data_IF_449360267418
#
_entry.id   IF_449360267418
#
_cell.length_a   1.000
_cell.length_b   1.000
_cell.length_c   1.000
_cell.angle_alpha   90.00
_cell.angle_beta   90.00
_cell.angle_gamma   90.00
#
_symmetry.space_group_name_H-M   'P 1'
#
loop_
_entity.id
_entity.type
_entity.pdbx_description
1 polymer ?
#
# COMPACT_ATOMS: atom_id res chain seq x y z
N UNK A 1 20.40 -0.86 8.70
CA UNK A 1 19.12 -0.61 8.17
C UNK A 1 19.38 -1.12 7.22
N UNK A 2 18.29 -2.43 6.87
CA UNK A 2 18.76 -2.96 5.85
C UNK A 2 18.16 -1.77 4.61
N UNK A 3 19.15 -1.51 3.48
CA UNK A 3 18.61 -0.91 2.25
C UNK A 3 17.56 -1.24 1.58
N UNK A 4 16.57 -1.31 1.08
CA UNK A 4 15.58 -2.35 0.19
C UNK A 4 15.05 -1.21 -1.34
N UNK A 5 16.24 -0.24 -1.10
CA UNK A 5 16.07 0.59 -2.54
C UNK A 5 17.29 -0.01 -3.52
N UNK A 6 16.48 -0.32 -4.64
CA UNK A 6 16.97 -1.18 -6.07
C UNK A 6 16.40 -2.70 -5.94
N UNK A 7 15.65 -3.31 -4.85
CA UNK A 7 14.92 -4.58 -4.91
C UNK A 7 14.15 -5.00 -5.77
N UNK A 8 14.58 -6.01 -6.40
CA UNK A 8 13.55 -6.38 -7.34
C UNK A 8 12.51 -6.72 -6.40
N UNK A 9 11.23 -6.58 -7.24
CA UNK A 9 10.05 -7.20 -6.07
C UNK A 9 10.16 -9.01 -6.97
N UNK A 10 10.61 -9.78 -6.50
CA UNK A 10 10.24 -11.12 -7.14
C UNK A 10 8.61 -11.50 -7.15
N UNK A 11 8.15 -11.22 -5.66
CA UNK A 11 6.43 -11.78 -5.78
C UNK A 11 6.10 -10.97 -4.70
N UNK A 12 4.70 -11.00 -4.60
CA UNK A 12 3.92 -10.34 -3.34
C UNK A 12 2.71 -11.35 -3.15
N UNK A 13 2.49 -11.30 -2.06
CA UNK A 13 1.07 -11.98 -1.39
C UNK A 13 0.31 -10.98 -1.12
N UNK A 14 -1.19 -11.22 -1.19
CA UNK A 14 -1.97 -10.69 -0.39
C UNK A 14 -3.00 -11.56 0.32
N UNK A 15 -2.44 -11.30 2.07
CA UNK A 15 -3.51 -12.15 2.73
C UNK A 15 -4.49 -11.35 3.16
N UNK A 16 -5.82 -11.49 2.54
CA UNK A 16 -7.10 -10.86 3.18
C UNK A 16 -7.92 -11.26 4.11
N UNK A 17 -7.42 -12.40 5.16
CA UNK A 17 -7.73 -12.52 6.13
C UNK A 17 -7.50 -12.57 7.05
N UNK A 18 -5.94 -12.25 7.33
CA UNK A 18 -4.82 -11.71 8.15
C UNK A 18 -4.74 -10.35 7.71
N UNK A 19 -5.37 -9.50 6.57
CA UNK A 19 -4.82 -8.19 6.60
C UNK A 19 -3.56 -7.59 6.73
N UNK A 20 -2.78 -8.63 5.40
CA UNK A 20 -1.51 -8.68 5.55
C UNK A 20 -0.81 -8.54 3.95
N UNK A 21 0.30 -7.84 3.70
CA UNK A 21 0.84 -7.89 2.81
C UNK A 21 2.10 -8.36 2.59
N UNK A 22 2.66 -8.89 1.80
CA UNK A 22 4.44 -9.48 1.97
C UNK A 22 4.75 -8.98 0.41
N UNK A 23 5.92 -8.48 0.30
CA UNK A 23 6.73 -8.30 -0.55
C UNK A 23 7.61 -9.13 -0.18
N UNK A 24 8.03 -9.99 -1.01
CA UNK A 24 9.13 -10.27 -1.54
C UNK A 24 10.53 -10.19 -2.17
N UNK A 25 11.67 -9.93 -1.90
CA UNK A 25 12.49 -8.74 -2.91
C UNK A 25 13.34 -9.61 -2.68
N UNK A 26 14.42 -9.17 -3.80
CA UNK A 26 16.08 -9.73 -3.95
C UNK A 26 16.66 -8.66 -4.43
N UNK A 27 17.55 -8.10 -3.61
CA UNK A 27 18.77 -7.62 -3.90
C UNK A 27 19.90 -7.71 -5.09
N UNK A 28 20.09 -6.79 -5.86
CA UNK A 28 20.54 -7.10 -7.38
C UNK A 28 22.27 -7.31 -7.12
N UNK A 29 22.30 -6.78 -5.74
CA UNK A 29 24.49 -6.62 -5.70
C UNK A 29 25.04 -8.09 -5.28
N UNK A 30 23.92 -9.13 -4.25
CA UNK A 30 24.19 -10.59 -3.67
C UNK A 30 23.48 -11.19 -3.30
N UNK A 31 22.01 -11.14 -4.23
CA UNK A 31 20.99 -11.70 -4.03
C UNK A 31 20.66 -12.13 -2.90
N UNK A 32 20.49 -11.23 -2.02
CA UNK A 32 19.97 -11.25 -0.62
C UNK A 32 18.12 -10.67 -0.84
N UNK A 33 17.62 -12.13 -0.13
CA UNK A 33 16.40 -11.61 0.18
C UNK A 33 15.76 -11.21 1.16
N UNK A 34 14.99 -9.85 0.94
CA UNK A 34 14.54 -9.29 2.10
C UNK A 34 12.84 -9.62 2.17
N UNK A 35 12.18 -9.81 2.97
CA UNK A 35 10.97 -9.44 2.64
C UNK A 35 10.59 -8.36 3.67
N UNK A 36 9.19 -7.73 2.87
CA UNK A 36 8.45 -6.38 3.46
C UNK A 36 7.13 -6.73 3.78
N UNK A 37 6.91 -6.34 4.89
CA UNK A 37 5.91 -6.49 5.34
C UNK A 37 5.12 -5.32 6.16
N UNK A 38 3.77 -5.64 5.70
CA UNK A 38 2.46 -4.28 5.67
C UNK A 38 1.59 -5.71 6.37
N UNK A 39 0.89 -4.91 7.83
CA UNK A 39 0.52 -5.62 8.66
C UNK A 39 -0.92 -4.78 9.01
N UNK A 40 -2.31 -5.09 9.17
CA UNK A 40 -3.41 -3.96 9.80
C UNK A 40 -4.14 -3.88 8.09
N UNK A 41 -3.77 -4.13 7.12
CA UNK A 41 -3.94 -3.35 5.54
C UNK A 41 -5.45 -3.59 5.45
N UNK A 42 -5.83 -2.39 5.65
CA UNK A 42 -7.58 -1.86 5.12
C UNK A 42 -7.52 -2.22 3.45
N UNK A 43 -7.03 -1.61 2.95
CA UNK A 43 -7.08 -1.39 1.48
C UNK A 43 -5.82 -1.50 1.13
N UNK A 44 -5.69 -1.65 -0.50
CA UNK A 44 -4.56 -1.83 -1.26
C UNK A 44 -5.16 -1.11 -2.43
N UNK A 45 -3.85 -0.52 -3.39
CA UNK A 45 -3.34 -0.57 -4.90
C UNK A 45 -2.66 -0.86 -5.59
N UNK A 46 -2.46 -1.91 -6.40
CA UNK A 46 -1.55 -2.14 -7.25
C UNK A 46 -1.55 -1.64 -8.25
N UNK A 47 -0.52 -0.97 -9.33
CA UNK A 47 -0.56 -0.89 -10.82
C UNK A 47 -0.23 -2.16 -11.36
N UNK A 48 0.10 -1.89 -12.44
CA UNK A 48 0.66 -2.67 -13.47
C UNK A 48 2.13 -3.39 -12.94
N UNK A 49 2.58 -4.58 -12.03
CA UNK A 49 3.63 -4.62 -11.92
C UNK A 49 4.11 -5.50 -12.70
N UNK A 50 5.81 -5.86 -13.01
CA UNK A 50 5.96 -6.88 -14.24
C UNK A 50 7.29 -7.29 -13.40
N UNK A 51 7.73 -8.40 -14.02
CA UNK A 51 9.09 -9.04 -13.64
C UNK A 51 10.21 -7.32 -14.22
N UNK A 52 11.33 -7.73 -13.16
CA UNK A 52 11.65 -6.39 -13.15
C UNK A 52 11.73 -4.68 -12.38
N UNK A 53 10.61 -5.21 -11.84
CA UNK A 53 10.17 -4.24 -11.01
C UNK A 53 10.51 -4.06 -9.51
N UNK A 54 11.00 -3.09 -9.31
CA UNK A 54 11.99 -2.80 -8.17
C UNK A 54 11.37 -1.69 -7.22
N UNK A 55 11.87 -1.63 -5.80
CA UNK A 55 11.61 -0.11 -5.04
C UNK A 55 12.24 0.21 -5.03
N UNK A 56 11.82 1.58 -5.48
CA UNK A 56 12.14 2.88 -5.52
C UNK A 56 12.72 3.83 -4.05
N UNK A 57 11.09 3.81 -3.54
CA UNK A 57 10.89 4.28 -2.46
C UNK A 57 9.70 3.80 -1.77
N UNK A 58 9.96 3.55 0.38
CA UNK A 58 8.67 3.27 0.57
C UNK A 58 8.07 4.83 1.53
N UNK A 59 7.43 5.47 1.30
CA UNK A 59 6.95 6.61 1.52
C UNK A 59 5.69 6.34 2.58
N UNK A 60 6.20 6.62 3.98
CA UNK A 60 4.94 6.98 4.40
C UNK A 60 4.16 8.15 4.84
N UNK A 61 3.04 8.55 4.43
CA UNK A 61 1.97 10.03 4.18
C UNK A 61 1.10 10.02 5.60
N UNK A 62 0.53 10.67 5.91
CA UNK A 62 -0.86 10.93 6.40
C UNK A 62 -2.08 10.90 5.80
N UNK A 63 -2.71 10.73 6.28
CA UNK A 63 -4.41 10.89 5.18
C UNK A 63 -4.38 11.86 5.10
N UNK A 64 -4.48 12.70 5.16
CA UNK A 64 -4.73 14.30 4.03
C UNK A 64 -4.17 13.71 2.86
N UNK A 65 -3.15 13.72 2.68
CA UNK A 65 -2.37 13.03 1.46
C UNK A 65 -2.78 11.98 0.38
N UNK A 66 -3.57 10.99 1.28
CA UNK A 66 -4.41 9.96 0.89
C UNK A 66 -5.62 10.40 0.29
N UNK A 67 -6.59 11.34 0.17
CA UNK A 67 -7.57 12.25 0.34
C UNK A 67 -6.86 12.97 -1.22
N UNK A 68 -5.92 13.45 -0.78
CA UNK A 68 -5.22 14.67 -1.57
C UNK A 68 -5.16 14.11 -3.15
N UNK A 69 -4.05 12.95 -3.09
CA UNK A 69 -4.04 11.49 -4.18
C UNK A 69 -4.78 11.19 -4.82
N UNK A 70 -5.65 10.27 -3.98
CA UNK A 70 -6.49 9.24 -4.44
C UNK A 70 -8.19 9.98 -4.78
N UNK A 71 -8.47 11.30 -4.66
CA UNK A 71 -9.65 11.87 -5.15
C UNK A 71 -10.16 10.91 -6.07
N UNK A 72 -9.67 11.27 -7.53
CA UNK A 72 -9.92 10.46 -8.62
C UNK A 72 -10.60 8.44 -8.47
N UNK A 73 -9.42 8.29 -7.77
CA UNK A 73 -9.51 6.63 -7.39
C UNK A 73 -11.07 6.65 -6.52
N UNK A 74 -10.61 7.14 -5.28
CA UNK A 74 -12.03 7.18 -4.31
C UNK A 74 -13.42 8.17 -4.81
N UNK A 75 -13.73 8.51 -5.72
CA UNK A 75 -14.95 8.66 -6.41
C UNK A 75 -15.12 7.83 -7.62
N UNK A 76 -14.12 6.67 -7.77
CA UNK A 76 -14.74 6.23 -9.25
C UNK A 76 -14.50 4.40 -8.36
N UNK A 77 -14.48 4.32 -6.90
CA UNK A 77 -14.07 3.29 -6.83
C UNK A 77 -15.03 3.36 -5.73
N UNK A 78 -15.76 4.08 -5.06
CA UNK A 78 -16.98 4.27 -4.13
C UNK A 78 -18.32 3.24 -3.77
N UNK A 79 -18.76 2.93 -5.44
CA UNK A 79 -19.47 2.44 -5.80
C UNK A 79 -19.40 0.55 -5.52
N UNK A 80 -18.31 0.53 -5.84
CA UNK A 80 -17.55 -0.95 -4.91
C UNK A 80 -16.75 -0.92 -3.64
N UNK A 81 -17.57 -0.01 -3.02
CA UNK A 81 -16.92 0.15 -1.21
C UNK A 81 -15.71 -0.02 -1.21
N UNK A 82 -14.75 0.53 -1.87
CA UNK A 82 -13.03 0.84 -1.97
C UNK A 82 -13.15 2.31 -1.25
N UNK A 83 -12.39 2.51 -0.12
CA UNK A 83 -11.42 1.38 0.75
C UNK A 83 -12.41 0.29 1.86
N UNK A 84 -13.48 1.09 1.61
CA UNK A 84 -14.63 1.02 3.00
C UNK A 84 -15.97 1.62 2.27
N UNK A 85 -16.56 0.90 2.74
CA UNK A 85 -18.03 1.49 2.60
C UNK A 85 -18.26 2.58 3.13
N UNK A 86 -18.71 4.17 2.61
CA UNK A 86 -18.84 5.01 3.32
C UNK A 86 -19.84 6.15 2.65
N UNK A 87 -20.78 6.75 2.96
CA UNK A 87 -21.44 8.27 2.87
C UNK A 87 -20.94 9.55 2.03
N UNK A 88 -19.78 9.33 2.52
CA UNK A 88 -19.50 10.79 1.94
C UNK A 88 -17.01 10.25 2.78
N UNK A 89 -16.85 11.99 1.45
CA UNK A 89 -15.08 11.57 1.82
C UNK A 89 -15.01 12.10 3.37
N UNK A 90 -15.94 12.87 4.14
CA UNK A 90 -15.70 13.71 5.47
C UNK A 90 -15.60 12.34 6.39
N UNK A 91 -16.70 11.31 5.96
CA UNK A 91 -17.35 10.54 7.19
C UNK A 91 -16.00 9.26 7.06
N UNK A 92 -15.08 9.26 5.67
CA UNK A 92 -14.14 8.14 5.70
C UNK A 92 -13.29 8.66 6.21
N UNK A 93 -12.71 10.19 6.30
CA UNK A 93 -11.10 10.70 6.83
C UNK A 93 -11.87 10.77 7.98
N UNK A 94 -12.69 11.10 9.05
CA UNK A 94 -13.04 10.76 10.40
C UNK A 94 -12.86 9.25 11.12
N UNK A 95 -13.18 8.65 10.13
CA UNK A 95 -13.06 7.28 10.59
C UNK A 95 -11.38 6.59 10.55
N UNK A 96 -11.04 6.95 9.04
CA UNK A 96 -9.46 6.72 9.03
C UNK A 96 -8.40 7.27 10.03
N UNK A 97 -8.88 9.03 10.35
CA UNK A 97 -8.05 9.33 11.68
C UNK A 97 -7.91 9.26 12.88
N UNK A 98 -9.85 8.39 13.13
CA UNK A 98 -9.79 7.86 14.52
C UNK A 98 -9.16 6.28 14.77
N UNK A 99 -9.04 5.39 13.77
CA UNK A 99 -8.63 4.48 13.69
C UNK A 99 -7.25 4.15 13.55
N UNK A 100 -6.59 5.78 13.21
CA UNK A 100 -4.86 5.81 13.20
C UNK A 100 -4.38 5.05 12.09
N UNK A 101 -5.09 5.03 11.05
CA UNK A 101 -4.29 4.34 9.34
C UNK A 101 -3.54 5.33 8.60
N UNK A 102 -2.00 4.57 8.43
CA UNK A 102 -1.26 5.33 7.74
C UNK A 102 -1.18 5.23 6.27
N UNK A 103 -0.70 5.61 5.55
CA UNK A 103 -0.98 5.93 4.03
C UNK A 103 0.75 5.73 3.28
N UNK A 104 0.88 4.58 2.72
CA UNK A 104 2.15 4.29 2.42
C UNK A 104 2.21 4.11 0.81
N UNK A 105 3.05 4.70 0.25
CA UNK A 105 3.14 4.61 -1.27
C UNK A 105 4.37 4.41 -1.52
N UNK A 106 4.53 3.20 -2.10
CA UNK A 106 5.67 2.09 -3.17
C UNK A 106 5.88 2.64 -4.12
#
# INVERSE_FOLDING_TARGET
MISIHDNEITSYQVDLKNHKIILYTEAPSNSERVEVSFEDVLAHRFETQLEGSIILDIQEYGLNRFFENNNELLEKQKDYCWPMHYDSIDELSIQLMKEGYLYYVI
#
